data_IF_842423328780
#
_entry.id   IF_842423328780
#
_cell.length_a   1.000
_cell.length_b   1.000
_cell.length_c   1.000
_cell.angle_alpha   90.00
_cell.angle_beta   90.00
_cell.angle_gamma   90.00
#
_symmetry.space_group_name_H-M   'P 1'
#
loop_
_entity.id
_entity.type
_entity.pdbx_description
1 polymer ?
#
# COMPACT_ATOMS: atom_id res chain seq x y z
N UNK A 1 -10.27 -24.46 3.40
CA UNK A 1 -9.01 -24.21 2.95
C UNK A 1 -7.89 -23.86 4.25
N UNK A 2 -7.00 -24.19 4.85
CA UNK A 2 -6.23 -23.49 5.85
C UNK A 2 -5.97 -22.16 5.65
N UNK A 3 -5.95 -21.38 7.03
CA UNK A 3 -5.95 -20.12 6.79
C UNK A 3 -4.56 -19.43 6.80
N UNK A 4 -3.59 -20.23 7.27
CA UNK A 4 -2.07 -19.71 6.60
C UNK A 4 -2.23 -19.72 5.26
N UNK A 5 -2.79 -20.61 4.59
CA UNK A 5 -2.80 -20.56 2.65
C UNK A 5 -3.83 -19.40 2.39
N UNK A 6 -4.52 -19.01 3.20
CA UNK A 6 -5.69 -17.82 2.72
C UNK A 6 -4.64 -16.73 2.89
N UNK A 7 -3.83 -16.85 4.23
CA UNK A 7 -3.02 -15.26 4.15
C UNK A 7 -2.28 -15.38 3.35
N UNK A 8 -0.94 -16.14 2.73
CA UNK A 8 -0.43 -16.50 1.52
C UNK A 8 -1.00 -16.00 0.36
N UNK A 9 -2.27 -16.75 -0.07
CA UNK A 9 -3.05 -16.26 -0.98
C UNK A 9 -3.58 -14.93 -1.12
N UNK A 10 -4.17 -14.14 -0.27
CA UNK A 10 -5.11 -13.02 -0.28
C UNK A 10 -3.95 -12.01 -0.52
N UNK A 11 -2.72 -12.19 0.34
CA UNK A 11 -0.95 -10.91 0.27
C UNK A 11 -1.09 -11.31 -0.89
N UNK A 12 -0.81 -12.88 -1.80
CA UNK A 12 0.02 -12.42 -3.30
C UNK A 12 -1.11 -11.72 -4.18
N UNK A 13 -2.22 -12.07 -3.81
CA UNK A 13 -3.69 -11.59 -4.45
C UNK A 13 -3.04 -9.71 -4.69
N UNK A 14 -3.03 -9.10 -3.29
CA UNK A 14 -3.10 -7.93 -3.43
C UNK A 14 -1.94 -7.42 -3.80
N UNK A 15 -0.64 -7.82 -3.81
CA UNK A 15 0.46 -7.53 -4.44
C UNK A 15 0.19 -7.87 -6.01
N UNK A 16 -0.06 -8.87 -6.73
CA UNK A 16 -0.95 -8.82 -7.91
C UNK A 16 -1.34 -7.75 -8.58
N UNK A 17 -2.17 -7.01 -7.37
CA UNK A 17 -2.53 -5.73 -8.22
C UNK A 17 -1.62 -5.22 -8.68
N UNK A 18 -0.37 -4.45 -7.96
CA UNK A 18 0.77 -3.99 -8.41
C UNK A 18 0.93 -4.45 -9.88
N UNK A 19 0.75 -6.13 -10.02
CA UNK A 19 1.65 -6.31 -11.76
C UNK A 19 0.80 -5.91 -12.37
N UNK A 20 -0.85 -5.86 -12.17
CA UNK A 20 -1.75 -5.38 -13.30
C UNK A 20 -1.43 -3.92 -13.63
N UNK A 21 -1.20 -2.68 -12.58
CA UNK A 21 -0.88 -1.85 -12.67
C UNK A 21 0.32 -1.27 -13.29
N UNK A 22 1.51 -2.32 -13.14
CA UNK A 22 2.43 -2.32 -13.87
C UNK A 22 1.79 -2.75 -15.40
N UNK A 23 1.27 -4.13 -15.45
CA UNK A 23 0.72 -4.26 -17.06
C UNK A 23 0.43 -3.04 -17.79
N UNK A 24 -0.60 -2.48 -17.41
CA UNK A 24 -1.37 -1.44 -18.41
C UNK A 24 -0.16 -0.17 -18.27
N UNK A 25 0.34 0.26 -17.57
CA UNK A 25 1.07 1.18 -17.83
C UNK A 25 2.75 0.95 -18.67
N UNK A 26 2.90 -0.40 -18.71
CA UNK A 26 4.08 -1.16 -19.67
C UNK A 26 3.18 -0.85 -21.22
N UNK A 27 1.81 -1.34 -21.15
CA UNK A 27 1.40 -1.82 -22.66
C UNK A 27 0.63 -0.25 -23.10
N UNK A 28 0.42 0.49 -22.30
CA UNK A 28 -0.29 1.66 -23.01
C UNK A 28 0.23 2.76 -22.15
N UNK A 29 -0.26 4.01 -22.86
CA UNK A 29 0.73 4.97 -22.54
C UNK A 29 -0.68 6.11 -22.05
N UNK A 30 -0.69 5.49 -20.55
CA UNK A 30 -1.47 6.53 -19.72
C UNK A 30 -1.47 7.65 -19.63
N UNK A 31 -2.09 8.57 -19.61
CA UNK A 31 -2.04 10.13 -19.40
C UNK A 31 -2.19 10.04 -18.03
N UNK A 32 -1.03 11.21 -17.54
CA UNK A 32 -0.87 11.60 -16.30
C UNK A 32 -1.95 11.96 -15.70
N UNK A 33 -2.89 12.89 -16.46
CA UNK A 33 -4.30 12.89 -15.33
C UNK A 33 -5.08 11.82 -14.88
N UNK A 34 -5.04 10.30 -15.61
CA UNK A 34 -6.06 9.51 -15.39
C UNK A 34 -4.71 9.02 -13.79
N UNK A 35 -4.08 8.77 -14.46
CA UNK A 35 -2.59 8.31 -13.35
C UNK A 35 -3.24 8.96 -12.01
N UNK A 36 -2.98 10.43 -12.32
CA UNK A 36 -3.70 11.10 -10.84
C UNK A 36 -4.93 11.04 -10.27
N UNK A 37 -5.84 10.73 -11.48
CA UNK A 37 -7.41 11.01 -10.61
C UNK A 37 -7.43 9.34 -10.10
N UNK A 38 -6.67 8.14 -10.26
CA UNK A 38 -6.95 6.90 -10.34
C UNK A 38 -5.99 6.89 -8.72
N UNK A 39 -5.18 7.47 -8.20
CA UNK A 39 -4.12 7.29 -7.03
C UNK A 39 -5.23 8.28 -6.42
N UNK A 40 -5.61 9.44 -6.42
CA UNK A 40 -6.54 10.34 -5.57
C UNK A 40 -7.84 9.18 -5.30
N UNK A 41 -8.71 8.39 -5.90
CA UNK A 41 -9.73 7.65 -5.29
C UNK A 41 -8.92 6.36 -4.66
N UNK A 42 -7.56 5.84 -5.48
CA UNK A 42 -7.04 4.99 -4.09
C UNK A 42 -6.20 5.31 -2.86
N UNK A 43 -5.94 6.55 -2.74
CA UNK A 43 -5.87 7.29 -1.32
C UNK A 43 -6.84 7.59 -0.59
N UNK A 44 -8.15 7.62 -1.12
CA UNK A 44 -9.56 7.99 -0.66
C UNK A 44 -10.14 6.50 -0.32
N UNK A 45 -9.76 5.85 -1.02
CA UNK A 45 -10.52 4.18 -0.23
C UNK A 45 -9.46 3.82 0.83
N UNK A 46 -8.14 3.68 0.82
CA UNK A 46 -7.11 3.49 1.94
C UNK A 46 -7.53 4.35 3.16
N UNK A 47 -7.95 5.74 3.36
CA UNK A 47 -7.81 6.39 4.65
C UNK A 47 -9.29 6.01 4.89
N UNK A 48 -10.32 5.38 3.97
CA UNK A 48 -11.48 4.85 4.54
C UNK A 48 -11.08 3.59 5.81
N UNK A 49 -10.40 2.88 4.97
CA UNK A 49 -10.30 1.30 5.12
C UNK A 49 -9.24 1.25 6.43
N UNK A 50 -9.02 2.42 6.57
CA UNK A 50 -7.58 3.02 8.17
C UNK A 50 -8.59 3.66 8.95
N UNK A 51 -9.44 4.16 8.61
CA UNK A 51 -9.81 5.02 10.08
C UNK A 51 -10.79 3.64 10.36
N UNK A 52 -11.89 3.25 9.36
CA UNK A 52 -13.15 2.35 10.00
C UNK A 52 -12.93 0.99 10.06
N UNK A 53 -11.50 0.25 9.94
CA UNK A 53 -11.33 -1.14 9.69
C UNK A 53 -10.16 -1.28 10.69
N UNK A 54 -8.91 -0.55 10.68
CA UNK A 54 -8.11 -0.92 11.33
C UNK A 54 -7.58 0.03 12.36
N UNK A 55 -8.09 1.24 12.84
CA UNK A 55 -8.19 2.36 13.38
C UNK A 55 -8.77 1.45 14.70
N UNK A 56 -10.24 1.34 14.35
CA UNK A 56 -11.65 1.22 15.14
C UNK A 56 -10.76 -0.51 15.73
N UNK A 57 -10.67 -1.22 14.90
CA UNK A 57 -10.08 -2.61 15.43
C UNK A 57 -9.10 -2.71 16.17
N UNK A 58 -8.50 -1.90 16.16
CA UNK A 58 -6.99 -2.02 17.26
C UNK A 58 -7.25 -1.18 18.49
N UNK A 59 -8.63 -0.37 18.43
CA UNK A 59 -9.19 0.02 19.94
C UNK A 59 -9.55 -0.68 20.61
N UNK A 60 -10.35 -1.26 19.70
CA UNK A 60 -11.69 -2.38 20.17
C UNK A 60 -10.86 -3.25 20.64
N UNK A 61 -9.88 -4.21 20.23
CA UNK A 61 -8.75 -4.81 20.54
C UNK A 61 -8.14 -4.73 21.77
N UNK A 62 -7.57 -3.64 21.94
CA UNK A 62 -6.16 -3.04 22.68
C UNK A 62 -6.13 -2.00 23.38
N UNK A 63 -7.30 -1.64 23.14
CA UNK A 63 -7.68 0.20 24.07
C UNK A 63 -6.93 1.27 23.10
N UNK A 64 -7.00 2.68 23.79
CA UNK A 64 -6.87 3.71 23.61
C UNK A 64 -5.26 4.11 23.05
N UNK A 65 -4.81 3.29 24.14
CA UNK A 65 -2.99 3.85 24.32
C UNK A 65 -2.44 2.88 23.67
N UNK A 66 -2.30 1.43 23.86
CA UNK A 66 -1.80 0.88 22.53
C UNK A 66 -1.93 1.10 21.18
N UNK A 67 -3.31 1.55 20.93
CA UNK A 67 -3.51 1.66 19.77
C UNK A 67 -2.41 3.02 19.28
N UNK A 68 -2.82 4.23 20.15
CA UNK A 68 -2.03 5.53 19.73
C UNK A 68 -0.67 5.13 19.58
N UNK A 69 -0.01 4.65 20.55
CA UNK A 69 1.37 4.51 20.66
C UNK A 69 1.89 3.44 19.26
N UNK A 70 1.29 2.61 18.87
CA UNK A 70 1.49 1.76 17.52
C UNK A 70 1.41 2.25 16.09
N UNK A 71 0.32 2.96 16.35
CA UNK A 71 0.17 3.99 15.02
C UNK A 71 1.37 4.80 15.11
N UNK A 72 1.69 5.67 16.12
CA UNK A 72 3.29 6.64 16.32
C UNK A 72 4.03 6.11 15.62
N UNK A 73 4.64 4.98 16.28
CA UNK A 73 5.42 4.06 16.16
C UNK A 73 5.56 3.70 14.58
N UNK A 74 4.66 2.98 13.77
CA UNK A 74 4.48 2.74 12.76
C UNK A 74 5.03 3.88 11.77
N UNK A 75 4.19 5.11 12.13
CA UNK A 75 4.28 6.75 10.93
C UNK A 75 5.92 6.81 11.37
N UNK A 76 7.04 6.56 12.37
CA UNK A 76 7.85 6.85 12.62
C UNK A 76 8.60 6.22 11.85
N UNK A 77 8.60 4.74 12.01
CA UNK A 77 9.02 3.83 11.57
C UNK A 77 9.51 3.80 9.68
N UNK A 78 8.38 4.02 9.44
CA UNK A 78 7.81 4.36 7.62
C UNK A 78 8.23 5.74 7.53
N UNK A 79 8.71 6.74 7.47
CA UNK A 79 8.77 8.21 7.92
C UNK A 79 10.20 7.96 7.84
N UNK A 80 11.07 7.36 8.81
CA UNK A 80 12.43 7.51 9.32
C UNK A 80 12.88 5.87 7.67
N UNK A 81 12.21 4.99 7.35
CA UNK A 81 12.68 4.24 6.07
C UNK A 81 12.51 4.76 4.67
N UNK A 82 11.68 5.97 4.40
CA UNK A 82 10.84 6.35 3.59
C UNK A 82 12.19 7.78 3.37
N UNK A 83 12.88 8.45 4.65
CA UNK A 83 13.55 9.61 4.58
C UNK A 83 15.28 8.46 4.01
N UNK A 84 15.40 7.84 4.57
CA UNK A 84 17.17 6.73 4.06
C UNK A 84 16.60 6.63 2.91
N UNK A 85 15.82 6.02 2.40
CA UNK A 85 15.38 5.51 1.14
C UNK A 85 15.45 6.61 0.13
N UNK A 86 14.55 7.66 0.27
CA UNK A 86 15.02 9.29 -0.66
C UNK A 86 16.47 9.67 -0.55
N UNK A 87 17.74 9.05 0.22
CA UNK A 87 18.48 9.80 -0.12
C UNK A 87 19.80 8.57 -0.92
N UNK A 88 18.94 7.51 -1.20
CA UNK A 88 19.42 6.45 -2.14
C UNK A 88 18.83 6.65 -3.28
N UNK A 89 17.73 7.66 -3.66
CA UNK A 89 17.24 7.68 -5.17
C UNK A 89 15.69 7.41 -4.82
N UNK A 90 14.88 6.85 -4.15
CA UNK A 90 13.61 6.38 -4.22
C UNK A 90 12.71 7.03 -3.69
N UNK A 91 13.24 8.89 -3.80
CA UNK A 91 12.04 9.88 -3.08
C UNK A 91 10.92 10.25 -3.95
N UNK A 92 11.03 9.65 -5.44
CA UNK A 92 9.94 10.01 -6.82
C UNK A 92 9.48 8.62 -7.14
N UNK A 93 9.55 7.41 -6.33
CA UNK A 93 9.03 6.28 -6.65
C UNK A 93 7.47 5.75 -7.09
N UNK A 94 7.25 6.65 -6.99
CA UNK A 94 5.33 6.77 -6.99
C UNK A 94 5.27 7.88 -8.24
N UNK A 95 6.41 8.39 -8.29
CA UNK A 95 6.27 9.78 -9.77
C UNK A 95 5.82 9.22 -11.06
N UNK A 96 4.94 9.55 -11.87
CA UNK A 96 4.42 8.78 -12.81
C UNK A 96 5.21 9.98 -14.53
N UNK A 97 5.23 11.50 -13.91
CA UNK A 97 5.81 12.31 -14.16
C UNK A 97 7.37 12.60 -14.96
N UNK A 98 7.58 11.53 -14.71
CA UNK A 98 9.72 11.53 -15.02
C UNK A 98 10.81 12.17 -13.88
N UNK A 99 9.88 12.17 -12.77
CA UNK A 99 11.07 12.55 -11.77
C UNK A 99 11.55 11.56 -10.91
N UNK A 100 11.85 9.92 -11.45
CA UNK A 100 12.40 8.72 -10.84
C UNK A 100 13.93 9.21 -11.63
N UNK A 101 14.45 9.22 -10.69
CA UNK A 101 15.89 9.07 -11.89
C UNK A 101 16.17 7.75 -12.37
N UNK A 102 17.31 7.67 -13.70
CA UNK A 102 17.99 7.06 -14.54
C UNK A 102 18.93 5.99 -13.68
N UNK A 103 19.60 4.64 -13.66
CA UNK A 103 20.27 4.27 -13.07
C UNK A 103 21.54 4.84 -13.52
N UNK A 104 21.76 5.60 -14.88
CA UNK A 104 22.94 6.48 -15.05
C UNK A 104 22.86 7.89 -14.29
N UNK A 105 21.91 8.31 -14.04
CA UNK A 105 22.49 9.52 -13.08
C UNK A 105 22.09 9.23 -11.41
N UNK A 106 21.83 8.54 -11.17
CA UNK A 106 21.71 8.36 -9.52
C UNK A 106 21.99 6.37 -9.65
N UNK A 107 23.44 5.99 -9.85
CA UNK A 107 23.53 4.39 -9.70
C UNK A 107 22.63 3.82 -8.20
N UNK A 108 22.39 2.71 -8.73
CA UNK A 108 21.66 1.89 -7.25
C UNK A 108 19.89 2.71 -6.90
N UNK A 109 19.82 3.92 -7.92
CA UNK A 109 18.05 4.06 -7.51
C UNK A 109 17.15 3.29 -8.30
N UNK A 110 17.21 2.10 -8.68
CA UNK A 110 16.96 1.06 -8.97
C UNK A 110 16.44 0.38 -7.90
N UNK A 111 17.65 -0.01 -6.97
CA UNK A 111 17.72 -0.88 -5.88
C UNK A 111 16.69 -0.23 -4.57
N UNK A 112 16.65 0.87 -4.93
CA UNK A 112 16.22 1.98 -3.51
C UNK A 112 14.43 2.18 -4.10
N UNK A 113 14.27 2.24 -4.86
CA UNK A 113 12.95 2.22 -5.68
C UNK A 113 12.17 0.76 -5.39
N UNK A 114 13.09 -0.17 -5.64
CA UNK A 114 12.17 -1.66 -5.74
C UNK A 114 12.00 -2.01 -3.87
N UNK A 115 13.41 -1.25 -3.27
CA UNK A 115 12.86 -1.46 -1.67
C UNK A 115 12.24 -0.69 -0.94
N UNK A 116 11.91 0.59 -1.53
CA UNK A 116 11.18 1.94 -0.98
C UNK A 116 9.24 1.00 -1.79
N UNK A 117 9.33 0.60 -3.08
CA UNK A 117 7.84 -0.05 -3.44
C UNK A 117 7.53 -1.63 -2.09
N UNK A 118 8.60 -2.18 -1.65
CA UNK A 118 8.46 -3.24 -1.00
C UNK A 118 8.40 -2.61 0.98
N UNK A 119 8.95 -1.81 1.08
CA UNK A 119 8.34 -1.11 2.40
C UNK A 119 6.72 0.01 2.05
N UNK A 120 6.89 0.00 1.13
CA UNK A 120 5.35 0.71 1.02
C UNK A 120 3.94 -0.55 1.17
N UNK A 121 4.26 -1.66 0.66
CA UNK A 121 3.43 -3.20 0.27
C UNK A 121 3.12 -3.67 1.73
N UNK A 122 4.22 -3.27 2.59
CA UNK A 122 4.50 -4.75 4.17
C UNK A 122 3.03 -4.20 4.86
N UNK A 123 3.05 -2.78 4.75
CA UNK A 123 1.94 -2.75 6.51
C UNK A 123 0.46 -3.00 6.01
N UNK A 124 0.49 -3.09 4.52
CA UNK A 124 -0.80 -3.49 4.03
C UNK A 124 -0.81 -5.03 3.70
N UNK A 125 0.11 -5.71 3.43
CA UNK A 125 0.16 -7.41 3.26
C UNK A 125 0.09 -8.03 5.14
N UNK A 126 0.87 -7.11 6.02
CA UNK A 126 0.87 -7.71 7.33
C UNK A 126 -0.57 -7.60 7.80
N UNK A 127 -1.94 -6.45 7.51
CA UNK A 127 -2.65 -6.34 7.98
C UNK A 127 -3.64 -7.37 7.54
N UNK A 128 -3.52 -8.01 6.10
CA UNK A 128 -4.17 -8.88 5.58
C UNK A 128 -4.17 -10.16 6.19
N UNK A 129 -2.91 -10.27 6.48
CA UNK A 129 -2.56 -11.78 7.34
C UNK A 129 -3.53 -11.39 8.35
N UNK A 130 -3.25 -10.32 9.30
CA UNK A 130 -3.79 -10.44 10.69
C UNK A 130 -5.07 -10.47 10.50
N UNK A 131 -5.89 -9.93 9.88
CA UNK A 131 -7.32 -9.74 9.70
C UNK A 131 -7.69 -10.96 10.06
N UNK A 132 -7.25 -12.05 9.16
CA UNK A 132 -7.97 -13.49 10.04
C UNK A 132 -7.68 -13.83 10.53
N UNK A 133 -7.40 -13.41 11.63
CA UNK A 133 -7.30 -13.80 13.05
C UNK A 133 -8.44 -13.22 13.94
N UNK A 134 -9.17 -12.33 13.38
CA UNK A 134 -10.34 -11.20 14.39
C UNK A 134 -11.23 -12.09 13.87
N UNK A 135 -11.84 -12.40 12.26
CA UNK A 135 -12.93 -12.96 12.39
C UNK A 135 -12.72 -14.12 11.12
N UNK A 136 -11.96 -14.94 11.67
CA UNK A 136 -11.47 -16.38 10.13
C UNK A 136 -11.87 -15.88 8.81
N UNK A 137 -11.77 -14.97 8.43
CA UNK A 137 -11.70 -14.20 7.33
C UNK A 137 -11.03 -12.89 6.49
N UNK A 138 -10.56 -12.80 6.06
CA UNK A 138 -10.05 -11.31 5.51
C UNK A 138 -11.41 -9.88 4.77
N UNK A 139 -11.71 -9.35 6.01
CA UNK A 139 -12.07 -8.23 5.87
C UNK A 139 -12.44 -8.08 4.37
N UNK A 140 -13.48 -8.28 3.61
CA UNK A 140 -14.04 -7.90 2.33
C UNK A 140 -13.40 -6.26 1.45
N UNK A 141 -13.75 -5.53 2.42
CA UNK A 141 -13.75 -4.04 2.52
C UNK A 141 -12.21 -3.54 2.53
N UNK A 142 -11.50 -4.18 3.06
CA UNK A 142 -9.65 -4.14 3.56
C UNK A 142 -9.23 -4.71 2.10
N UNK A 143 -9.64 -5.93 2.04
CA UNK A 143 -9.21 -6.71 0.42
C UNK A 143 -9.31 -5.38 -0.91
N UNK A 144 -10.47 -5.05 -0.70
CA UNK A 144 -10.93 -4.35 -2.03
C UNK A 144 -10.18 -3.22 -1.55
N UNK A 145 -10.09 -2.30 -0.67
CA UNK A 145 -9.16 -1.12 -0.12
C UNK A 145 -7.91 -1.53 -0.99
N UNK A 146 -7.43 -2.21 -0.52
CA UNK A 146 -5.81 -2.92 -1.19
C UNK A 146 -5.55 -3.04 -2.54
N UNK A 147 -6.70 -3.91 -3.13
CA UNK A 147 -6.74 -3.88 -4.44
C UNK A 147 -6.85 -2.80 -4.61
N UNK A 148 -8.02 -2.07 -4.77
CA UNK A 148 -7.72 -0.94 -5.36
C UNK A 148 -6.75 0.20 -5.33
N UNK A 149 -5.91 0.12 -4.69
CA UNK A 149 -4.97 1.42 -3.94
C UNK A 149 -3.81 0.77 -4.58
N UNK A 150 -3.28 -0.45 -5.01
CA UNK A 150 -2.69 -1.33 -5.74
C UNK A 150 -2.24 -1.04 -7.07
N UNK A 151 -3.53 -0.96 -7.91
CA UNK A 151 -3.08 -0.92 -9.53
C UNK A 151 -3.12 0.43 -9.38
N UNK A 152 -3.89 1.79 -8.85
CA UNK A 152 -2.61 2.66 -9.59
C UNK A 152 -1.28 3.10 -9.04
N UNK A 153 -1.02 2.50 -7.96
CA UNK A 153 0.25 2.36 -7.52
C UNK A 153 1.08 1.53 -8.14
N UNK A 154 1.51 0.48 -8.62
CA UNK A 154 1.83 -0.13 -9.95
C UNK A 154 2.10 0.47 -11.24
N UNK A 155 0.63 1.37 -11.72
CA UNK A 155 0.93 1.98 -12.50
C UNK A 155 1.43 3.12 -12.53
N UNK A 156 1.74 4.14 -11.40
CA UNK A 156 2.30 5.27 -11.50
C UNK A 156 3.80 5.23 -11.15
N UNK A 157 3.82 4.29 -10.61
CA UNK A 157 5.23 3.83 -10.27
C UNK A 157 5.89 3.32 -11.72
N UNK A 158 5.44 2.39 -12.15
CA UNK A 158 6.15 1.76 -13.51
C UNK A 158 5.85 3.11 -15.16
N UNK A 159 5.10 4.09 -14.57
CA UNK A 159 5.25 4.92 -15.57
C UNK A 159 6.34 5.65 -15.41
N UNK A 160 6.99 5.97 -14.14
CA UNK A 160 8.57 6.56 -14.24
C UNK A 160 9.29 5.63 -14.29
N UNK A 161 9.55 4.08 -14.11
CA UNK A 161 10.46 3.97 -14.25
C UNK A 161 10.69 3.78 -15.75
N UNK A 162 9.36 3.39 -16.68
CA UNK A 162 9.59 3.17 -17.77
C UNK A 162 10.57 4.57 -18.88
N UNK A 163 9.88 5.87 -18.22
CA UNK A 163 10.29 7.14 -18.49
C UNK A 163 12.02 7.16 -18.25
N UNK A 164 12.49 6.72 -16.76
CA UNK A 164 13.42 6.72 -16.46
C UNK A 164 14.55 5.46 -17.15
N UNK A 165 13.90 4.52 -18.16
CA UNK A 165 14.52 3.92 -19.15
C UNK A 165 14.58 2.49 -18.67
N UNK A 166 14.16 1.83 -17.17
CA UNK A 166 13.90 0.44 -17.04
C UNK A 166 13.73 -0.20 -17.46
N UNK A 167 14.53 -1.44 -17.43
CA UNK A 167 13.57 -2.49 -18.68
C UNK A 167 12.78 -3.36 -18.10
N UNK A 168 11.74 -3.75 -19.09
CA UNK A 168 10.74 -5.04 -18.65
C UNK A 168 10.76 -5.79 -17.78
N UNK A 169 12.27 -6.51 -17.92
CA UNK A 169 12.73 -7.24 -16.99
C UNK A 169 12.98 -7.15 -15.12
N UNK A 170 13.53 -5.70 -15.66
CA UNK A 170 13.22 -4.68 -13.89
C UNK A 170 12.03 -4.61 -13.74
N UNK A 171 11.52 -4.11 -14.10
CA UNK A 171 9.75 -3.32 -13.93
C UNK A 171 9.03 -4.77 -13.51
N UNK A 172 8.98 -6.00 -14.25
CA UNK A 172 7.99 -7.14 -13.72
C UNK A 172 8.47 -8.09 -12.83
N UNK A 173 9.80 -7.91 -12.68
CA UNK A 173 10.84 -8.36 -11.75
C UNK A 173 10.47 -7.95 -10.59
N UNK A 174 10.56 -6.67 -10.54
CA UNK A 174 10.33 -6.25 -8.85
C UNK A 174 8.70 -6.29 -8.31
N UNK A 175 7.87 -6.14 -9.55
CA UNK A 175 6.08 -5.67 -9.48
C UNK A 175 5.90 -7.69 -8.78
N UNK A 176 6.52 -8.72 -9.91
CA UNK A 176 6.21 -9.95 -9.14
C UNK A 176 6.98 -10.41 -7.76
N UNK A 177 8.44 -9.81 -7.19
CA UNK A 177 8.78 -10.18 -6.29
C UNK A 177 8.43 -9.49 -5.20
N UNK A 178 7.61 -8.40 -5.04
CA UNK A 178 6.78 -7.66 -4.37
C UNK A 178 5.53 -8.55 -4.06
N UNK A 179 5.19 -8.82 -5.37
CA UNK A 179 3.29 -9.57 -4.62
C UNK A 179 4.25 -11.22 -4.12
N UNK A 180 5.62 -11.56 -4.41
CA UNK A 180 5.15 -12.46 -3.59
C UNK A 180 5.93 -12.63 -2.01
N UNK A 181 6.38 -11.32 -1.88
CA UNK A 181 6.86 -11.18 -0.70
C UNK A 181 5.41 -10.19 0.32
N UNK A 182 4.54 -9.70 -0.72
CA UNK A 182 3.07 -9.67 -0.37
C UNK A 182 2.31 -10.67 0.48
N UNK A 183 2.66 -11.78 -0.31
CA UNK A 183 1.96 -13.23 0.32
C UNK A 183 3.00 -13.44 1.01
N UNK A 184 4.19 -13.18 1.80
CA UNK A 184 5.12 -13.77 2.61
C UNK A 184 5.01 -12.80 3.73
N UNK A 185 4.71 -11.78 3.73
CA UNK A 185 4.15 -11.09 5.00
C UNK A 185 2.93 -10.90 5.72
N UNK A 186 1.85 -11.51 4.72
CA UNK A 186 0.58 -11.80 5.17
C UNK A 186 0.61 -13.02 5.39
N UNK A 187 1.34 -14.09 5.34
CA UNK A 187 1.69 -15.32 6.07
C UNK A 187 2.32 -14.97 7.19
N UNK A 188 3.43 -14.52 7.33
CA UNK A 188 3.94 -14.10 8.43
C UNK A 188 3.08 -13.43 9.79
N UNK A 189 1.96 -12.09 9.34
CA UNK A 189 1.46 -11.69 10.32
C UNK A 189 0.37 -12.66 10.52
N UNK A 190 0.00 -13.60 9.62
CA UNK A 190 -1.13 -15.00 10.59
C UNK A 190 -0.13 -15.37 11.25
N UNK A 191 0.70 -16.40 10.82
CA UNK A 191 1.28 -17.09 11.82
C UNK A 191 1.92 -16.76 13.06
N UNK A 192 2.96 -15.62 12.97
CA UNK A 192 3.26 -14.82 14.10
C UNK A 192 2.84 -14.59 15.23
N UNK A 193 1.52 -14.16 14.94
CA UNK A 193 0.07 -13.95 15.71
C UNK A 193 -0.82 -14.27 16.34
N UNK A 194 -0.77 -15.75 15.45
CA UNK A 194 -2.03 -16.87 15.74
C UNK A 194 -2.58 -17.43 17.33
N UNK A 195 -1.31 -16.85 18.27
CA UNK A 195 -1.45 -17.20 19.52
C UNK A 195 -1.29 -16.24 20.43
N UNK A 196 -0.73 -14.94 19.75
CA UNK A 196 -0.75 -13.36 20.33
C UNK A 196 -1.77 -13.31 21.37
N UNK A 197 -1.75 -12.30 22.28
CA UNK A 197 -2.96 -11.86 23.19
C UNK A 197 -3.62 -10.81 22.14
N UNK A 198 -5.10 -10.67 22.04
CA UNK A 198 -5.04 -9.28 21.42
C UNK A 198 -4.86 -8.32 21.60
N UNK A 199 -4.39 -7.58 22.76
CA UNK A 199 -3.55 -6.33 22.66
C UNK A 199 -2.37 -6.53 22.01
N UNK A 200 -1.30 -7.21 21.72
CA UNK A 200 -0.61 -7.73 21.20
C UNK A 200 -1.03 -7.22 19.42
N UNK A 201 -1.84 -7.66 19.00
CA UNK A 201 -2.75 -7.97 17.69
C UNK A 201 -3.13 -6.74 17.65
N UNK A 202 -3.41 -5.78 18.13
CA UNK A 202 -3.45 -5.01 17.94
C UNK A 202 -3.26 -3.57 17.97
N UNK A 203 -2.45 -4.05 18.82
CA UNK A 203 -0.71 -3.02 18.48
C UNK A 203 -0.24 -3.03 17.10
N UNK A 204 0.40 -4.41 16.63
CA UNK A 204 0.53 -4.40 15.08
C UNK A 204 -0.23 -4.20 14.45
N UNK A 205 -1.50 -4.18 14.43
CA UNK A 205 -2.85 -3.04 13.72
C UNK A 205 -2.85 -1.86 13.46
N UNK A 206 -2.52 -1.62 14.68
CA UNK A 206 -1.77 -0.07 14.87
C UNK A 206 -0.60 0.47 14.09
N UNK A 207 0.00 -0.01 14.68
CA UNK A 207 1.38 -0.24 13.55
C UNK A 207 1.27 0.04 12.03
N UNK A 208 0.99 -1.23 11.73
CA UNK A 208 0.49 -1.20 10.09
C UNK A 208 -0.11 0.01 9.46
N UNK A 209 -1.64 0.93 10.55
CA UNK A 209 -2.06 1.51 10.35
C UNK A 209 -1.55 3.29 10.20
N UNK A 210 -0.46 3.66 10.92
CA UNK A 210 0.26 4.68 10.84
C UNK A 210 1.06 4.08 10.01
N UNK A 211 1.69 3.47 9.77
CA UNK A 211 2.75 3.11 8.30
C UNK A 211 1.90 3.62 7.13
N UNK A 212 0.69 2.96 7.17
CA UNK A 212 -0.21 2.99 5.73
C UNK A 212 -0.22 4.84 5.90
N UNK A 213 -0.98 5.20 6.83
CA UNK A 213 -1.50 7.09 6.78
C UNK A 213 -0.25 7.29 6.52
N UNK A 214 1.34 7.47 7.20
CA UNK A 214 2.72 8.26 6.55
C UNK A 214 2.78 7.59 5.28
N UNK A 215 2.61 6.55 4.67
CA UNK A 215 2.50 6.38 3.07
C UNK A 215 1.84 7.10 2.22
N UNK A 216 0.71 7.02 2.68
CA UNK A 216 -0.51 8.08 2.18
C UNK A 216 0.17 9.61 1.71
N UNK A 217 0.28 10.37 2.90
CA UNK A 217 0.93 11.64 3.18
C UNK A 217 2.13 11.74 2.52
N UNK A 218 2.86 10.96 2.60
CA UNK A 218 4.39 10.78 1.70
C UNK A 218 4.56 10.92 0.07
N UNK A 219 3.25 9.40 -0.20
CA UNK A 219 4.25 9.14 -1.71
C UNK A 219 2.29 9.19 -2.25
N UNK A 220 1.00 9.02 -1.83
CA UNK A 220 -0.01 8.52 -2.86
C UNK A 220 -0.77 9.68 -2.72
N UNK A 221 -0.77 10.74 -2.00
CA UNK A 221 -1.93 11.77 -1.94
C UNK A 221 -0.56 13.36 -3.10
N UNK A 222 0.49 13.21 -2.40
CA UNK A 222 1.81 14.00 -3.67
C UNK A 222 1.26 13.89 -4.73
N UNK A 223 1.08 12.54 -5.25
CA UNK A 223 0.95 11.85 -7.11
C UNK A 223 -0.05 12.29 -6.89
N UNK A 224 -1.12 12.27 -6.68
CA UNK A 224 -2.27 12.61 -7.14
C UNK A 224 -2.73 13.94 -7.20
N UNK A 225 -1.76 14.64 -6.51
CA UNK A 225 -2.01 16.34 -6.71
C UNK A 225 -1.00 16.88 -7.75
N UNK A 226 -0.08 15.67 -8.68
CA UNK A 226 1.11 16.68 -9.27
C UNK A 226 0.26 17.06 -10.67
N UNK A 227 -0.94 16.31 -11.11
CA UNK A 227 -1.13 16.94 -12.22
C UNK A 227 -2.88 17.83 -12.31
N UNK A 228 -3.44 17.67 -11.39
CA UNK A 228 -4.76 18.44 -11.39
C UNK A 228 -5.05 18.67 -9.79
N UNK A 229 -5.19 20.20 -9.42
CA UNK A 229 -5.74 20.18 -8.02
C UNK A 229 -7.23 20.65 -7.75
N UNK A 230 -8.15 20.55 -8.90
CA UNK A 230 -9.48 21.13 -8.64
C UNK A 230 -10.28 19.87 -8.54
N UNK A 231 -10.35 18.50 -8.73
CA UNK A 231 -11.15 17.59 -8.71
C UNK A 231 -10.59 16.25 -7.76
N UNK A 232 -9.49 16.33 -7.29
CA UNK A 232 -8.51 15.18 -6.97
C UNK A 232 -9.23 15.47 -5.66
N UNK A 233 -9.61 16.25 -4.40
CA UNK A 233 -10.00 16.39 -3.14
C UNK A 233 -11.32 15.08 -3.56
N UNK A 234 -12.02 15.84 -4.48
CA UNK A 234 -13.38 15.45 -4.64
C UNK A 234 -13.04 13.26 -5.68
N UNK A 235 -12.59 13.47 -5.93
CA UNK A 235 -12.19 11.93 -6.32
C UNK A 235 -12.13 10.97 -5.16
N UNK A 236 -10.81 11.88 -4.41
CA UNK A 236 -10.84 10.99 -3.13
C UNK A 236 -11.94 11.14 -2.31
N UNK A 237 -12.70 11.70 -2.08
CA UNK A 237 -14.08 12.00 -0.91
C UNK A 237 -14.71 10.53 -1.88
N UNK A 238 -15.04 10.55 -3.58
CA UNK A 238 -15.46 9.42 -3.98
C UNK A 238 -14.90 8.11 -3.84
N UNK A 239 -13.58 7.94 -3.22
CA UNK A 239 -13.00 6.76 -3.42
C UNK A 239 -13.21 6.12 -1.93
N UNK A 240 -13.74 7.36 -1.08
CA UNK A 240 -13.51 6.93 0.53
C UNK A 240 -14.77 6.69 0.96
N UNK A 241 -15.88 7.30 0.12
CA UNK A 241 -17.04 6.52 0.13
C UNK A 241 -17.52 5.27 -0.48
N UNK A 242 -16.85 5.17 -1.70
CA UNK A 242 -16.91 3.70 -2.23
C UNK A 242 -16.34 2.48 -1.16
N UNK A 243 -15.18 2.70 -0.68
CA UNK A 243 -14.86 1.69 0.88
C UNK A 243 -15.68 1.55 1.80
N UNK A 244 -15.97 2.89 2.43
CA UNK A 244 -17.07 3.34 3.38
C UNK A 244 -18.63 2.62 3.13
N UNK A 245 -19.18 2.69 2.08
CA UNK A 245 -20.11 1.47 1.53
C UNK A 245 -19.87 0.42 1.58
N UNK A 246 -18.70 -0.05 1.20
CA UNK A 246 -18.37 -1.78 1.27
C UNK A 246 -18.36 -2.23 2.77
N UNK A 247 -17.80 -1.33 3.48
CA UNK A 247 -17.87 -2.22 4.77
C UNK A 247 -19.29 -1.59 5.42
N UNK A 248 -20.22 -0.49 5.51
CA UNK A 248 -21.65 -0.87 5.59
C UNK A 248 -22.03 -2.18 5.35
N UNK A 249 -22.04 -2.31 4.55
CA UNK A 249 -22.82 -2.97 3.41
C UNK A 249 -22.71 -4.32 3.69
N UNK A 250 -20.97 -4.58 3.24
CA UNK A 250 -20.45 -5.77 3.61
C UNK A 250 -20.05 -6.89 5.11
N UNK A 251 -20.57 -5.63 6.01
CA UNK A 251 -20.67 -6.11 7.53
C UNK A 251 -21.84 -6.29 8.27
#
# INVERSE_FOLDING_TARGET
MPMWLQALMWGTLAGGALVLGAGIAWMWKVPPKIVSTVMAFGAGVLISALAFELVDEAVEGGGLLPTVLGFLLGALIFVGSNALLARAGAKHRKRSGGSQPSEKDSPGSGTAIAVGALIDGIPESVVLGVGLLAGGAVSPAMLAAVLISNVPEGLSSTAGMKKAGRSPAYVFGTWIGIAVFSGLAALLGYTALENAPETVIAFITAIAAGGILAMLADTMIPEAFEEHHNLTGLTAAVGFLSAFTIHHVGG
#
